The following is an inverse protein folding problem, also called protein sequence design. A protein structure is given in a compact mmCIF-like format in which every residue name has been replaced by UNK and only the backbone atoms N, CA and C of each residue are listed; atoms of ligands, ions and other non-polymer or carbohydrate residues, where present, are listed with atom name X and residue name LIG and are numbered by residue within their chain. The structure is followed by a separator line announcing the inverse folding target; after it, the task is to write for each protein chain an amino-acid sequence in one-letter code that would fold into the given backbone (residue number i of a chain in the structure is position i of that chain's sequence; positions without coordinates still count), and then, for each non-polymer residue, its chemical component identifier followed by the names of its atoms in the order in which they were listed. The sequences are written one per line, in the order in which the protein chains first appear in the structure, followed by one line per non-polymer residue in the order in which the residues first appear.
data_IF_753502556129
#
_entry.id   IF_753502556129
#
_cell.length_a   1.000
_cell.length_b   1.000
_cell.length_c   1.000
_cell.angle_alpha   90.00
_cell.angle_beta   90.00
_cell.angle_gamma   90.00
#
_symmetry.space_group_name_H-M   'P 1'
#
loop_
_entity.id
_entity.type
_entity.pdbx_description
1 polymer ?
#
# COMPACT_ATOMS: atom_id res chain seq x y z
N UNK A 1 -14.75 -2.21 8.72
CA UNK A 1 -14.31 -2.70 7.85
C UNK A 1 -13.39 -1.58 7.00
N UNK A 2 -11.91 -1.39 6.54
CA UNK A 2 -12.15 -0.40 5.56
C UNK A 2 -11.11 -0.39 4.17
N UNK A 3 -11.42 0.78 3.65
CA UNK A 3 -10.80 0.46 1.95
C UNK A 3 -9.46 1.64 1.87
N UNK A 4 -9.05 2.70 2.49
CA UNK A 4 -8.39 3.41 2.29
C UNK A 4 -7.41 3.49 3.65
N UNK A 5 -6.04 3.98 3.21
CA UNK A 5 -5.23 4.11 3.92
C UNK A 5 -4.02 4.92 4.04
N UNK A 6 -3.48 5.53 4.82
CA UNK A 6 -2.40 6.34 3.88
C UNK A 6 -0.77 6.11 4.73
N UNK A 7 0.17 6.13 4.42
CA UNK A 7 1.10 5.41 4.12
C UNK A 7 2.48 7.44 4.21
N UNK A 8 3.33 7.64 5.38
CA UNK A 8 3.87 8.34 5.38
C UNK A 8 5.10 8.25 4.64
N UNK A 9 6.05 7.84 4.81
CA UNK A 9 6.84 6.82 3.33
C UNK A 9 7.37 5.16 2.98
N UNK A 10 7.22 5.43 2.05
CA UNK A 10 7.54 4.00 1.46
C UNK A 10 8.76 3.83 0.99
N UNK A 11 9.92 2.86 1.50
CA UNK A 11 11.01 2.54 1.17
C UNK A 11 11.17 1.55 -0.02
N UNK A 12 11.71 1.90 -0.92
CA UNK A 12 11.57 1.54 -2.41
C UNK A 12 12.86 0.46 -2.88
N UNK A 13 12.43 -1.00 -2.84
CA UNK A 13 12.93 -1.53 -3.68
C UNK A 13 13.40 -1.28 -5.25
N UNK A 14 11.92 -1.18 -6.16
CA UNK A 14 11.82 -0.89 -7.47
C UNK A 14 10.81 0.35 -7.53
N UNK A 15 11.07 1.48 -7.43
CA UNK A 15 10.10 2.54 -7.35
C UNK A 15 9.47 2.00 -8.80
N UNK A 16 8.23 2.14 -8.40
CA UNK A 16 7.35 2.30 -9.73
C UNK A 16 6.86 3.96 -9.95
N UNK A 17 7.01 4.50 -11.05
CA UNK A 17 6.52 5.73 -11.86
C UNK A 17 4.65 5.74 -10.99
N UNK A 18 5.04 7.05 -10.29
CA UNK A 18 3.77 7.54 -9.65
C UNK A 18 3.84 8.86 -10.00
N UNK A 19 3.68 9.37 -10.99
CA UNK A 19 2.86 10.37 -11.23
C UNK A 19 1.67 10.20 -11.76
N UNK A 20 0.64 9.30 -11.90
CA UNK A 20 -0.27 8.88 -11.98
C UNK A 20 -0.96 7.81 -11.22
N UNK A 21 -2.19 7.12 -10.63
CA UNK A 21 -2.50 6.62 -9.86
C UNK A 21 -2.56 5.09 -10.46
N UNK A 22 -1.22 4.33 -9.93
CA UNK A 22 -1.13 2.80 -10.14
C UNK A 22 -1.87 2.10 -9.64
N UNK A 23 -2.06 0.65 -10.18
CA UNK A 23 -2.77 -0.50 -10.12
C UNK A 23 -1.65 -1.46 -9.51
N UNK A 24 -1.90 -2.23 -8.12
CA UNK A 24 -0.88 -2.96 -7.67
C UNK A 24 -1.32 -3.63 -6.66
N UNK A 25 -1.06 -4.68 -6.33
CA UNK A 25 -0.96 -5.43 -5.01
C UNK A 25 -0.45 -5.37 -3.99
N UNK A 26 -0.95 -5.36 -2.42
CA UNK A 26 -0.35 -5.29 -1.30
C UNK A 26 -1.13 -5.70 0.04
N UNK A 27 -0.32 -6.68 1.12
CA UNK A 27 -0.67 -6.79 1.96
C UNK A 27 -0.57 -5.88 3.31
N UNK A 28 -0.77 -6.09 3.83
CA UNK A 28 -0.99 -5.49 5.24
C UNK A 28 -0.79 -6.09 6.65
N UNK A 29 -0.42 -7.28 6.43
CA UNK A 29 -0.22 -8.66 7.72
C UNK A 29 0.44 -9.83 7.05
N UNK A 30 1.59 -10.11 7.89
CA UNK A 30 1.94 -11.16 7.67
C UNK A 30 1.09 -12.58 7.12
N UNK A 31 1.65 -13.06 6.24
CA UNK A 31 0.67 -14.35 5.96
C UNK A 31 -0.83 -13.90 5.02
N UNK A 32 -1.12 -13.15 4.65
CA UNK A 32 -2.55 -12.45 4.16
C UNK A 32 -2.12 -12.60 2.53
N UNK A 33 -2.92 -12.83 1.78
CA UNK A 33 -2.55 -13.25 0.24
C UNK A 33 -2.55 -11.47 -0.06
N UNK A 34 -1.89 -11.55 -1.08
CA UNK A 34 -1.76 -10.02 -1.38
C UNK A 34 -3.09 -9.51 -2.55
N UNK A 35 -3.08 -8.44 -2.20
CA UNK A 35 -4.58 -7.78 -2.10
C UNK A 35 -4.47 -6.96 -3.47
N UNK A 36 -5.46 -6.14 -4.51
CA UNK A 36 -5.34 -5.29 -5.15
C UNK A 36 -5.68 -4.21 -4.27
N UNK A 37 -5.15 -2.74 -5.18
CA UNK A 37 -5.49 -1.84 -4.72
C UNK A 37 -4.73 -0.58 -5.67
N UNK A 38 -5.13 0.36 -5.72
CA UNK A 38 -4.97 1.89 -6.03
C UNK A 38 -3.41 2.46 -5.14
N UNK A 39 -2.45 2.37 -5.90
CA UNK A 39 -1.44 3.74 -4.89
C UNK A 39 -1.37 4.99 -6.02
N UNK A 40 -1.11 5.90 -5.16
CA UNK A 40 -1.58 7.35 -5.37
C UNK A 40 -0.28 8.41 -4.59
N UNK A 41 0.36 8.90 -5.22
CA UNK A 41 1.26 9.88 -4.22
C UNK A 41 0.15 11.09 -4.05
N UNK A 42 0.47 11.61 -2.86
CA UNK A 42 -0.37 13.00 -2.43
C UNK A 42 0.75 13.53 -1.64
N UNK A 43 1.30 14.68 -2.14
CA UNK A 43 2.59 15.29 -1.84
C UNK A 43 3.71 14.30 -1.24
N UNK A 44 3.87 14.59 0.18
CA UNK A 44 5.12 13.98 0.94
C UNK A 44 4.50 12.77 1.42
N UNK A 45 3.28 12.12 1.39
CA UNK A 45 2.26 10.81 1.32
C UNK A 45 2.06 10.36 0.62
N UNK A 46 1.64 8.94 0.90
CA UNK A 46 0.82 8.14 0.13
C UNK A 46 -0.50 7.26 0.20
N UNK A 47 -1.72 7.36 -0.69
CA UNK A 47 -3.06 7.12 -0.34
C UNK A 47 -2.72 5.65 -1.24
N UNK A 48 -3.17 4.40 -0.27
CA UNK A 48 -3.58 3.52 -1.00
C UNK A 48 -5.37 3.09 -0.74
N UNK A 49 -6.19 2.76 -1.55
CA UNK A 49 -7.13 2.09 -2.20
C UNK A 49 -7.42 0.75 -2.80
N UNK A 50 -7.67 0.15 -1.40
CA UNK A 50 -7.98 -1.71 -2.10
C UNK A 50 -9.68 -1.42 -2.79
N UNK A 51 -9.53 -2.66 -3.57
CA UNK A 51 -10.67 -3.04 -4.13
C UNK A 51 -11.33 -3.78 -3.13
N UNK A 52 -11.30 -4.21 -2.10
CA UNK A 52 -11.96 -5.43 -1.51
C UNK A 52 -11.57 -4.63 0.02
N UNK A 53 -12.39 -4.37 0.93
CA UNK A 53 -12.38 -3.95 2.33
C UNK A 53 -11.51 -4.94 3.02
N UNK A 54 -10.46 -4.11 3.60
CA UNK A 54 -9.73 -5.01 4.45
C UNK A 54 -10.05 -4.74 6.13
N UNK A 55 -9.85 -5.82 7.17
CA UNK A 55 -10.23 -5.69 8.38
C UNK A 55 -8.56 -5.27 9.39
N UNK A 56 -9.06 -4.59 10.43
CA UNK A 56 -7.99 -4.27 11.28
C UNK A 56 -7.01 -4.06 10.68
N UNK A 57 -6.89 -2.26 9.59
CA UNK A 57 -5.94 -1.44 9.26
C UNK A 57 -5.72 -0.55 10.52
N UNK A 58 -4.19 -0.71 11.37
CA UNK A 58 -3.98 -0.18 12.31
C UNK A 58 -2.55 0.54 11.92
N UNK A 59 -2.68 2.04 12.39
CA UNK A 59 -1.16 2.79 12.76
C UNK A 59 -0.36 2.09 12.72
N UNK A 60 0.95 2.00 12.74
CA UNK A 60 2.31 1.62 12.85
C UNK A 60 2.23 -0.03 12.31
N UNK A 61 1.15 -0.16 11.70
CA UNK A 61 1.44 -1.74 10.92
C UNK A 61 2.61 -1.32 9.52
N UNK A 62 3.40 -2.25 9.19
CA UNK A 62 3.46 -2.24 7.95
C UNK A 62 2.62 -2.60 6.84
N UNK A 63 2.75 -1.63 5.38
CA UNK A 63 2.00 -2.05 4.63
C UNK A 63 3.46 -2.79 3.12
N UNK A 64 3.13 -3.97 2.46
CA UNK A 64 4.56 -4.45 1.53
C UNK A 64 3.87 -4.22 0.31
N UNK A 65 4.12 -3.73 -0.98
CA UNK A 65 3.41 -3.39 -2.27
C UNK A 65 4.59 -4.36 -3.30
N UNK A 66 3.32 -4.95 -4.23
CA UNK A 66 4.36 -6.05 -5.12
C UNK A 66 3.04 -5.63 -6.72
N UNK A 67 4.03 -5.45 -7.37
CA UNK A 67 3.69 -5.68 -9.07
C UNK A 67 4.04 -7.22 -9.74
N UNK A 68 3.32 -7.90 -10.13
CA UNK A 68 3.67 -9.10 -10.82
C UNK A 68 4.32 -10.01 -10.16
N UNK A 69 4.46 -10.28 -8.77
CA UNK A 69 5.35 -11.16 -7.72
C UNK A 69 6.39 -9.95 -8.02
N UNK A 70 7.47 -9.10 -7.71
CA UNK A 70 7.69 -8.95 -7.93
C UNK A 70 7.66 -7.84 -6.15
N UNK A 71 8.32 -7.44 -5.18
CA UNK A 71 8.33 -6.52 -4.43
C UNK A 71 9.19 -5.29 -4.78
N UNK A 72 7.97 -4.03 -4.55
CA UNK A 72 8.55 -2.85 -5.09
C UNK A 72 8.45 -2.52 -4.01
N UNK A 73 8.32 -2.53 -2.42
CA UNK A 73 8.63 -2.05 -1.46
C UNK A 73 7.71 -1.82 0.11
N UNK A 74 7.80 -1.15 0.42
CA UNK A 74 6.83 -1.42 2.02
C UNK A 74 6.87 0.05 3.07
N UNK A 75 6.37 0.44 3.72
CA UNK A 75 5.84 1.60 4.33
C UNK A 75 5.32 1.52 5.78
N UNK A 76 5.20 2.07 6.67
CA UNK A 76 4.37 2.43 7.93
C UNK A 76 2.91 3.12 7.61
N UNK A 77 1.89 2.16 7.79
CA UNK A 77 0.40 2.74 7.80
C UNK A 77 0.38 4.08 9.05
N UNK A 78 -0.20 4.98 8.69
CA UNK A 78 -0.16 6.32 9.19
C UNK A 78 -1.83 6.60 10.28
N UNK A 79 -2.28 6.05 9.04
CA UNK A 79 -3.86 6.33 8.95
C UNK A 79 -4.58 5.40 8.11
N UNK A 80 -6.18 5.28 8.64
CA UNK A 80 -7.03 4.17 7.77
C UNK A 80 -8.19 4.96 7.71
#
# INVERSE_FOLDING_TARGET
MKNKLSVNSINWICEPDLTEPIKLEAKIRYRQDDQECILSKKGKTFSVEFKKPQRAITPGQSIVFYQDNVCLGGGEIYKS
#
